data_IF_261723826554
#
_entry.id   IF_261723826554
#
_cell.length_a   1.000
_cell.length_b   1.000
_cell.length_c   1.000
_cell.angle_alpha   90.00
_cell.angle_beta   90.00
_cell.angle_gamma   90.00
#
_symmetry.space_group_name_H-M   'P 1'
#
loop_
_entity.id
_entity.type
_entity.pdbx_description
1 polymer ?
#
# COMPACT_ATOMS: atom_id res chain seq x y z
N UNK A 1 4.38 -10.43 21.80
CA UNK A 1 2.99 -11.49 20.63
C UNK A 1 3.45 -10.74 19.26
N UNK A 2 3.69 -12.00 18.51
CA UNK A 2 3.49 -11.35 16.70
C UNK A 2 2.06 -11.35 16.38
N UNK A 3 1.50 -10.44 15.85
CA UNK A 3 0.03 -10.06 15.29
C UNK A 3 -0.05 -10.05 14.10
N UNK A 4 -0.71 -11.12 13.54
CA UNK A 4 -1.21 -11.10 11.83
C UNK A 4 -2.65 -11.21 11.84
N UNK A 5 -2.83 -10.01 11.31
CA UNK A 5 -4.42 -8.82 11.00
C UNK A 5 -5.23 -9.83 9.44
N UNK A 6 -5.61 -9.92 9.27
CA UNK A 6 -6.52 -9.91 7.66
C UNK A 6 -8.04 -8.53 8.26
N UNK A 7 -8.27 -8.31 7.46
CA UNK A 7 -9.40 -7.52 7.63
C UNK A 7 -10.31 -7.21 5.85
N UNK A 8 -11.28 -6.90 6.18
CA UNK A 8 -12.38 -6.84 4.86
C UNK A 8 -12.55 -4.95 5.02
N UNK A 9 -12.31 -4.13 4.42
CA UNK A 9 -12.67 -2.67 4.85
C UNK A 9 -13.26 -2.50 3.64
N UNK A 10 -14.50 -1.55 3.78
CA UNK A 10 -14.64 -0.47 2.94
C UNK A 10 -14.41 0.76 2.69
N UNK A 11 -14.09 0.67 1.30
CA UNK A 11 -13.29 2.32 0.80
C UNK A 11 -13.60 3.49 1.54
N UNK A 12 -14.85 3.19 2.22
CA UNK A 12 -15.38 5.08 2.78
C UNK A 12 -14.82 4.69 4.24
N UNK A 13 -14.52 3.73 4.45
CA UNK A 13 -14.26 3.47 6.06
C UNK A 13 -12.74 2.98 5.90
N UNK A 14 -11.99 3.56 5.13
CA UNK A 14 -10.26 3.29 4.70
C UNK A 14 -9.59 4.71 5.73
N UNK A 15 -10.42 5.28 5.52
CA UNK A 15 -9.78 6.69 6.33
C UNK A 15 -9.48 6.45 7.91
N UNK A 16 -10.49 5.67 8.58
CA UNK A 16 -10.04 4.76 9.44
C UNK A 16 -9.42 3.96 10.32
N UNK A 17 -8.36 3.29 8.94
CA UNK A 17 -7.12 2.39 9.09
C UNK A 17 -6.33 2.89 10.21
N UNK A 18 -5.80 3.88 9.45
CA UNK A 18 -4.43 4.76 11.25
C UNK A 18 -5.32 4.90 12.53
N UNK A 19 -6.37 5.10 12.86
CA UNK A 19 -7.02 5.17 13.79
C UNK A 19 -6.90 3.74 14.50
N UNK A 20 -7.44 2.54 13.64
CA UNK A 20 -7.20 1.56 13.93
C UNK A 20 -5.92 0.38 14.50
N UNK A 21 -4.53 1.12 13.59
CA UNK A 21 -3.57 0.66 13.46
C UNK A 21 -3.09 0.96 15.01
N UNK A 22 -3.06 2.27 15.50
CA UNK A 22 -2.64 3.15 16.51
C UNK A 22 -3.44 2.41 18.03
N UNK A 23 -4.57 1.51 17.88
CA UNK A 23 -5.44 1.19 19.08
C UNK A 23 -4.23 -0.14 19.16
N UNK A 24 -3.37 -0.90 18.41
CA UNK A 24 -2.46 -2.09 18.82
C UNK A 24 -1.69 -1.70 20.31
N UNK A 25 -1.73 -2.14 20.79
CA UNK A 25 -1.15 -2.41 21.78
C UNK A 25 0.61 -2.32 22.09
N UNK A 26 1.14 -1.56 22.49
CA UNK A 26 2.35 -1.25 22.49
C UNK A 26 3.53 -2.11 22.91
N UNK A 27 2.74 -3.87 23.37
CA UNK A 27 3.48 -4.58 23.59
C UNK A 27 3.16 -5.88 22.23
N UNK A 28 2.90 -5.48 21.04
CA UNK A 28 2.48 -6.33 20.07
C UNK A 28 3.37 -5.42 18.83
N UNK A 29 3.84 -6.71 18.13
CA UNK A 29 4.39 -5.92 17.18
C UNK A 29 3.43 -6.80 16.02
N UNK A 30 2.90 -5.72 15.50
CA UNK A 30 2.14 -6.15 14.08
C UNK A 30 3.32 -6.50 13.14
N UNK A 31 2.71 -7.97 12.80
CA UNK A 31 3.82 -7.99 12.17
C UNK A 31 2.84 -8.25 10.50
N UNK A 32 2.35 -8.76 10.66
CA UNK A 32 1.48 -8.44 8.97
C UNK A 32 0.08 -8.12 9.44
N UNK A 33 -0.31 -7.78 8.26
CA UNK A 33 -1.52 -6.89 7.95
C UNK A 33 -1.85 -7.25 6.12
N UNK A 34 -2.78 -8.02 6.35
CA UNK A 34 -3.67 -8.27 5.12
C UNK A 34 -5.20 -7.81 4.90
N UNK A 35 -5.50 -6.76 3.71
CA UNK A 35 -5.96 -5.72 3.45
C UNK A 35 -6.93 -6.36 2.58
N UNK A 36 -8.42 -6.29 2.68
CA UNK A 36 -9.32 -6.57 1.50
C UNK A 36 -10.54 -5.29 1.19
N UNK A 37 -9.58 -4.16 0.57
CA UNK A 37 -10.85 -2.76 0.14
C UNK A 37 -11.44 -3.85 -1.08
N UNK A 38 -12.85 -2.83 -0.44
CA UNK A 38 -13.74 -3.13 -1.39
C UNK A 38 -14.85 -1.74 -1.70
N UNK A 39 -15.01 -1.85 -2.91
CA UNK A 39 -15.93 -0.70 -3.13
C UNK A 39 -17.52 -0.85 -3.18
N UNK A 40 -18.23 -0.33 -2.44
CA UNK A 40 -19.61 -1.22 -2.49
C UNK A 40 -20.82 0.12 -2.85
N UNK A 41 -20.04 0.85 -3.82
CA UNK A 41 -21.15 1.90 -4.19
C UNK A 41 -20.31 2.91 -5.17
N UNK A 42 -20.71 3.14 -6.44
CA UNK A 42 -20.28 3.95 -7.70
C UNK A 42 -20.35 5.72 -7.16
N UNK A 43 -20.84 5.87 -5.91
CA UNK A 43 -20.86 7.40 -5.42
C UNK A 43 -18.96 7.61 -5.02
N UNK A 44 -18.59 8.01 -5.91
CA UNK A 44 -17.10 8.57 -6.04
C UNK A 44 -16.74 9.63 -4.97
N UNK A 45 -16.49 9.50 -3.79
CA UNK A 45 -16.03 11.23 -2.85
C UNK A 45 -14.91 10.35 -2.33
N UNK A 46 -13.65 11.21 -2.93
CA UNK A 46 -12.34 11.06 -2.37
C UNK A 46 -12.18 10.98 -0.74
N UNK A 47 -11.79 10.12 0.14
CA UNK A 47 -11.49 10.03 1.25
C UNK A 47 -10.88 11.38 1.79
N UNK A 48 -11.04 12.10 2.30
CA UNK A 48 -10.40 13.16 2.82
C UNK A 48 -9.69 12.52 4.38
N UNK A 49 -8.42 12.97 4.13
CA UNK A 49 -7.67 12.04 5.39
C UNK A 49 -6.44 13.10 5.88
N UNK A 50 -6.56 13.34 7.18
CA UNK A 50 -5.40 13.66 8.26
C UNK A 50 -4.47 12.59 9.48
N UNK A 51 -3.48 12.95 9.36
CA UNK A 51 -2.72 11.86 10.15
C UNK A 51 -2.05 12.98 11.16
N UNK A 52 -2.39 12.48 12.66
CA UNK A 52 -1.88 13.40 14.01
C UNK A 52 -0.59 12.98 14.87
N UNK A 53 -0.28 11.74 14.14
CA UNK A 53 0.83 11.30 14.78
C UNK A 53 1.86 10.13 13.73
N UNK A 54 3.21 9.66 13.68
CA UNK A 54 4.01 9.01 12.85
C UNK A 54 3.21 7.68 12.92
N UNK A 55 3.37 6.78 11.45
CA UNK A 55 2.24 5.58 11.21
C UNK A 55 2.85 4.51 11.96
N UNK A 56 2.74 3.41 12.59
CA UNK A 56 3.01 2.57 13.05
C UNK A 56 3.91 1.55 11.66
N UNK A 57 4.85 0.79 12.19
CA UNK A 57 6.31 0.54 11.46
C UNK A 57 5.47 -0.94 11.70
N UNK A 58 5.35 -1.94 9.85
CA UNK A 58 4.74 -3.11 9.97
C UNK A 58 5.69 -3.83 9.07
N UNK A 59 5.72 -5.32 9.69
CA UNK A 59 6.63 -5.96 8.93
C UNK A 59 6.36 -6.16 7.35
N UNK A 60 5.04 -6.56 7.34
CA UNK A 60 3.97 -7.17 5.43
C UNK A 60 2.88 -6.41 6.18
N UNK A 61 2.75 -5.35 4.52
CA UNK A 61 1.27 -5.17 4.06
C UNK A 61 0.68 -6.10 2.84
N UNK A 62 0.09 -6.58 3.02
CA UNK A 62 -0.76 -7.71 1.49
C UNK A 62 -1.74 -6.77 1.39
N UNK A 63 -2.17 -6.40 0.05
CA UNK A 63 -2.91 -6.13 -0.28
C UNK A 63 -3.70 -7.43 -1.15
N UNK A 64 -5.08 -8.10 -0.60
CA UNK A 64 -5.49 -8.98 -1.15
C UNK A 64 -6.61 -8.47 -2.08
N UNK A 65 -7.37 -7.28 -1.73
CA UNK A 65 -8.06 -6.79 -2.58
C UNK A 65 -8.04 -5.18 -3.23
N UNK A 66 -8.43 -4.35 -3.91
CA UNK A 66 -8.44 -2.98 -4.28
C UNK A 66 -9.76 -2.52 -4.73
N UNK A 67 -10.48 -1.32 -5.10
CA UNK A 67 -10.94 -0.99 -5.83
C UNK A 67 -10.65 -1.00 -7.39
N UNK A 68 -11.13 -0.95 -8.23
CA UNK A 68 -11.52 -0.99 -9.40
C UNK A 68 -11.15 0.27 -10.09
N UNK A 69 -11.76 1.25 -9.85
CA UNK A 69 -12.02 2.69 -10.24
C UNK A 69 -10.63 3.12 -10.26
N UNK A 70 -9.55 3.73 -11.18
CA UNK A 70 -8.93 4.45 -11.46
C UNK A 70 -9.16 6.15 -10.51
N UNK A 71 -9.73 6.33 -10.11
CA UNK A 71 -9.86 7.93 -9.79
C UNK A 71 -9.58 7.85 -7.86
N UNK A 72 -10.17 6.43 -8.16
CA UNK A 72 -9.83 6.61 -6.30
C UNK A 72 -8.42 5.41 -5.72
N UNK A 73 -7.26 5.18 -7.00
CA UNK A 73 -6.04 4.83 -6.72
C UNK A 73 -5.31 5.87 -5.59
N UNK A 74 -5.16 7.43 -6.34
CA UNK A 74 -4.42 7.96 -5.56
C UNK A 74 -5.00 8.30 -3.93
N UNK A 75 -6.43 8.03 -3.34
CA UNK A 75 -6.60 8.00 -2.13
C UNK A 75 -6.57 7.29 -1.72
N UNK A 76 -6.35 5.62 -2.21
CA UNK A 76 -6.43 4.39 -1.60
C UNK A 76 -4.82 4.79 -1.23
N UNK A 77 -3.73 4.86 -2.25
CA UNK A 77 -2.42 4.82 -2.08
C UNK A 77 -1.90 5.38 -0.79
N UNK A 78 -2.27 6.99 -1.23
CA UNK A 78 -2.23 7.72 0.24
C UNK A 78 -2.83 7.41 1.39
N UNK A 79 -3.77 7.04 1.40
CA UNK A 79 -4.32 6.78 3.26
C UNK A 79 -3.30 5.46 3.55
N UNK A 80 -3.33 4.35 2.57
CA UNK A 80 -2.54 3.37 3.37
C UNK A 80 -0.83 3.80 3.41
N UNK A 81 0.03 4.58 2.52
CA UNK A 81 1.31 4.98 2.96
C UNK A 81 0.94 6.12 3.95
N UNK A 82 0.04 6.66 4.16
CA UNK A 82 0.03 7.73 5.49
C UNK A 82 -0.27 7.10 6.79
N UNK A 83 -1.34 5.36 6.56
CA UNK A 83 -1.63 4.91 7.98
C UNK A 83 -0.80 4.44 8.50
N UNK A 84 0.34 3.65 7.62
CA UNK A 84 1.34 2.23 8.07
C UNK A 84 3.01 2.98 7.07
N UNK A 85 3.76 2.46 7.68
CA UNK A 85 5.35 2.16 7.60
C UNK A 85 5.83 0.90 7.18
N UNK A 86 5.20 0.24 6.19
CA UNK A 86 5.68 -0.95 6.11
C UNK A 86 7.43 -1.57 5.48
N UNK A 87 7.80 -2.72 5.69
CA UNK A 87 8.78 -3.26 5.38
C UNK A 87 8.58 -3.55 4.23
N UNK A 88 7.97 -4.81 4.02
CA UNK A 88 7.21 -5.50 2.67
C UNK A 88 6.03 -5.25 2.13
N UNK A 89 5.70 -4.64 1.00
CA UNK A 89 4.37 -4.81 0.63
C UNK A 89 4.06 -5.58 -0.81
N UNK A 90 2.87 -6.27 -0.52
CA UNK A 90 2.19 -7.52 -1.44
C UNK A 90 1.56 -7.58 -2.09
N UNK A 91 1.04 -7.71 -3.39
CA UNK A 91 -0.02 -7.45 -3.98
C UNK A 91 -0.73 -8.39 -4.78
N UNK A 92 -1.43 -9.34 -4.90
CA UNK A 92 -2.40 -10.08 -5.49
C UNK A 92 -2.94 -9.47 -7.14
N UNK A 93 -1.96 -10.30 -7.84
CA UNK A 93 -1.76 -9.82 -9.32
C UNK A 93 -2.59 -10.71 -9.67
N UNK A 94 -4.20 -9.73 -9.80
CA UNK A 94 -5.46 -10.69 -10.33
C UNK A 94 -6.49 -9.20 -10.56
N UNK A 95 -7.27 -9.88 -12.44
CA UNK A 95 -7.49 -8.93 -12.63
C UNK A 95 -9.24 -7.91 -11.94
N UNK A 96 -9.53 -9.53 -10.94
CA UNK A 96 -10.60 -8.93 -10.15
C UNK A 96 -10.36 -8.43 -8.97
N UNK A 97 -9.14 -8.35 -8.39
CA UNK A 97 -8.73 -8.35 -6.85
C UNK A 97 -7.41 -7.08 -7.13
N UNK A 98 -6.51 -7.10 -7.68
CA UNK A 98 -5.40 -5.78 -7.62
C UNK A 98 -5.22 -6.09 -9.33
N UNK A 99 -5.79 -4.61 -9.78
CA UNK A 99 -5.37 -4.83 -11.30
C UNK A 99 -3.85 -4.41 -11.62
N UNK A 100 -3.78 -4.76 -13.13
CA UNK A 100 -1.93 -4.40 -13.41
C UNK A 100 -1.67 -2.55 -13.23
N UNK A 101 -2.90 -2.19 -13.88
CA UNK A 101 -3.14 -0.96 -13.73
C UNK A 101 -3.06 -0.16 -12.07
N UNK A 102 -3.40 -0.48 -11.20
CA UNK A 102 -3.02 -0.45 -9.66
C UNK A 102 -2.15 -0.72 -9.36
N UNK A 103 -0.89 -1.85 -9.58
CA UNK A 103 0.12 -2.20 -9.42
C UNK A 103 1.34 -1.10 -10.11
N UNK A 104 1.04 -0.79 -11.16
CA UNK A 104 2.01 0.04 -11.85
C UNK A 104 1.74 1.70 -11.47
N UNK A 105 0.29 1.88 -11.14
CA UNK A 105 0.18 3.30 -10.00
C UNK A 105 1.09 3.85 -8.81
N UNK A 106 1.24 2.25 -8.23
CA UNK A 106 1.35 2.25 -6.82
C UNK A 106 3.13 2.33 -6.80
N UNK A 107 3.52 1.33 -7.68
CA UNK A 107 4.99 0.92 -7.71
C UNK A 107 5.31 2.63 -8.14
N UNK A 108 4.82 3.45 -8.96
CA UNK A 108 5.16 4.48 -9.55
C UNK A 108 5.33 5.76 -8.75
N UNK A 109 3.89 5.33 -7.50
CA UNK A 109 3.92 6.28 -6.63
C UNK A 109 4.85 6.02 -5.58
N UNK A 110 5.56 5.11 -5.44
CA UNK A 110 6.59 4.51 -4.45
C UNK A 110 7.71 4.73 -5.32
N UNK A 111 8.13 5.15 -6.10
CA UNK A 111 9.28 5.55 -6.82
C UNK A 111 9.07 7.17 -6.99
N UNK A 112 8.03 8.19 -7.30
CA UNK A 112 8.21 9.39 -7.60
C UNK A 112 8.19 9.79 -5.71
N UNK A 113 9.22 9.50 -5.19
CA UNK A 113 9.22 9.98 -3.55
C UNK A 113 10.18 11.68 -3.46
N UNK A 114 10.03 12.34 -3.96
CA UNK A 114 10.50 12.71 -4.94
C UNK A 114 10.18 14.32 -4.99
N UNK A 115 8.98 14.08 -5.79
CA UNK A 115 7.66 14.76 -6.08
C UNK A 115 7.04 15.49 -4.17
N UNK A 116 6.77 16.96 -4.66
CA UNK A 116 5.67 17.97 -3.98
C UNK A 116 4.28 17.39 -3.55
N UNK A 117 3.94 16.42 -4.26
CA UNK A 117 2.63 15.80 -4.00
C UNK A 117 2.77 14.94 -2.10
N UNK A 118 3.80 15.15 -2.18
CA UNK A 118 2.71 14.25 -0.62
C UNK A 118 2.33 15.03 0.08
N UNK A 119 1.28 14.11 0.46
CA UNK A 119 -0.43 14.55 1.10
C UNK A 119 0.77 15.05 3.22
N UNK A 120 1.51 15.17 3.64
CA UNK A 120 2.77 15.69 4.96
C UNK A 120 2.17 16.48 5.31
N UNK A 121 1.09 16.31 6.32
CA UNK A 121 0.50 17.60 7.16
C UNK A 121 1.19 18.35 7.91
N UNK A 122 2.57 18.45 8.07
CA UNK A 122 3.42 19.32 8.31
C UNK A 122 4.72 19.40 8.09
N UNK A 123 5.49 20.70 7.95
CA UNK A 123 6.17 21.07 7.40
C UNK A 123 7.04 20.52 8.40
N UNK A 124 7.42 20.11 9.40
CA UNK A 124 8.14 19.47 10.25
C UNK A 124 8.22 18.08 10.28
N UNK A 125 7.61 17.49 10.09
CA UNK A 125 7.58 15.55 10.31
C UNK A 125 7.92 15.26 8.33
N UNK A 126 9.04 15.01 8.18
CA UNK A 126 9.09 14.05 6.40
C UNK A 126 8.66 12.81 6.79
N UNK A 127 7.04 12.14 6.01
CA UNK A 127 6.80 11.31 6.29
C UNK A 127 7.38 9.93 5.77
N UNK A 128 7.23 8.77 6.30
CA UNK A 128 8.90 7.98 6.43
C UNK A 128 8.79 7.79 4.68
N UNK A 129 7.87 8.29 3.83
CA UNK A 129 7.60 7.66 2.18
C UNK A 129 8.76 8.45 1.85
N UNK A 130 9.32 9.70 2.48
CA UNK A 130 10.80 10.63 1.82
C UNK A 130 11.93 10.13 2.19
N UNK A 131 11.73 9.06 3.30
CA UNK A 131 12.87 8.62 3.73
C UNK A 131 13.17 7.27 3.01
N UNK A 132 12.38 6.73 1.87
CA UNK A 132 12.64 5.69 1.33
C UNK A 132 13.72 5.86 0.16
N UNK A 133 14.78 5.24 0.25
CA UNK A 133 16.10 5.31 -0.39
C UNK A 133 15.76 4.30 -1.49
N UNK A 134 14.79 3.05 -1.62
CA UNK A 134 15.09 2.26 -3.19
C UNK A 134 13.84 1.24 -2.80
N UNK A 135 13.05 0.90 -4.13
CA UNK A 135 12.26 -0.41 -3.89
C UNK A 135 12.85 -1.47 -4.74
N UNK A 136 12.88 -2.71 -4.46
CA UNK A 136 12.74 -4.09 -5.14
C UNK A 136 11.68 -4.84 -5.15
N UNK A 137 11.72 -5.34 -6.39
CA UNK A 137 10.67 -5.93 -6.82
C UNK A 137 11.12 -7.44 -6.39
N UNK A 138 10.29 -8.25 -5.81
CA UNK A 138 10.88 -9.59 -5.90
C UNK A 138 9.25 -10.29 -6.57
N UNK A 139 9.36 -11.10 -6.89
CA UNK A 139 8.53 -12.23 -7.83
C UNK A 139 8.47 -13.46 -7.57
N UNK A 140 7.59 -14.19 -7.88
CA UNK A 140 8.14 -15.99 -7.35
C UNK A 140 8.57 -16.34 -8.72
N UNK A 141 8.54 -15.55 -9.98
CA UNK A 141 8.92 -15.99 -11.14
C UNK A 141 10.49 -15.27 -10.96
N UNK A 142 11.56 -15.90 -11.29
CA UNK A 142 12.67 -15.97 -11.30
C UNK A 142 13.05 -14.80 -11.96
N UNK A 143 13.58 -13.60 -11.97
CA UNK A 143 13.67 -12.34 -12.72
C UNK A 143 15.12 -11.91 -12.76
N UNK A 144 15.75 -12.15 -13.90
CA UNK A 144 17.04 -11.17 -14.57
C UNK A 144 16.79 -9.91 -14.08
N UNK A 145 17.74 -9.82 -13.21
CA UNK A 145 17.80 -8.12 -12.84
C UNK A 145 18.05 -7.21 -13.73
N UNK A 146 17.13 -6.62 -14.43
CA UNK A 146 16.91 -5.31 -15.47
C UNK A 146 15.35 -5.13 -15.99
N UNK A 147 14.37 -6.00 -15.40
CA UNK A 147 13.01 -5.99 -16.87
C UNK A 147 12.07 -4.61 -15.95
N UNK A 148 11.51 -3.91 -17.06
CA UNK A 148 11.01 -3.12 -16.33
C UNK A 148 9.76 -3.91 -15.66
N UNK A 149 8.91 -2.94 -14.63
CA UNK A 149 7.72 -3.79 -14.02
C UNK A 149 6.57 -3.77 -15.01
N UNK A 150 6.24 -2.86 -15.76
CA UNK A 150 5.28 -3.33 -16.89
C UNK A 150 5.13 -4.56 -17.97
N UNK A 151 6.45 -4.26 -18.66
CA UNK A 151 7.28 -5.68 -19.10
C UNK A 151 6.64 -7.23 -18.27
N UNK A 152 7.26 -7.11 -17.03
CA UNK A 152 6.87 -7.79 -15.99
C UNK A 152 5.68 -8.68 -15.72
N UNK A 153 4.48 -7.38 -15.52
CA UNK A 153 3.68 -7.48 -15.07
C UNK A 153 2.29 -8.19 -16.49
N UNK A 154 3.06 -7.93 -17.52
CA UNK A 154 2.16 -8.40 -18.97
C UNK A 154 2.49 -9.84 -18.64
N UNK A 155 3.63 -10.08 -18.56
CA UNK A 155 4.24 -11.67 -19.00
C UNK A 155 3.77 -12.55 -17.24
N UNK A 156 3.19 -11.54 -16.60
CA UNK A 156 2.81 -12.20 -15.14
C UNK A 156 1.57 -13.50 -14.74
N UNK A 157 1.69 -14.34 -14.52
CA UNK A 157 0.45 -14.92 -13.75
C UNK A 157 -0.40 -14.85 -13.12
N UNK A 158 -1.83 -14.84 -13.37
CA UNK A 158 -3.09 -14.56 -12.31
C UNK A 158 -2.82 -15.46 -11.33
N UNK A 159 -3.52 -14.47 -9.54
CA UNK A 159 -3.32 -15.76 -8.80
C UNK A 159 -1.63 -15.89 -8.13
N UNK A 160 -0.94 -15.00 -8.52
CA UNK A 160 0.54 -15.18 -7.99
C UNK A 160 0.62 -13.23 -7.46
N UNK A 161 1.35 -13.35 -5.99
CA UNK A 161 1.67 -11.94 -5.44
C UNK A 161 3.30 -11.77 -6.17
N UNK A 162 3.09 -10.29 -6.26
CA UNK A 162 4.27 -9.28 -6.60
C UNK A 162 4.80 -8.62 -4.84
N UNK A 163 5.72 -8.38 -5.19
CA UNK A 163 6.41 -7.81 -3.68
C UNK A 163 7.44 -6.95 -3.67
N UNK A 164 6.81 -5.52 -3.12
CA UNK A 164 7.75 -4.62 -3.15
C UNK A 164 8.35 -4.40 -1.82
N UNK A 165 9.60 -4.36 -1.88
CA UNK A 165 10.71 -4.78 -0.69
C UNK A 165 11.38 -3.09 -0.75
N UNK A 166 10.84 -2.00 0.93
CA UNK A 166 11.06 -0.75 1.14
C UNK A 166 12.54 -0.78 1.49
N UNK A 167 13.57 -0.17 1.11
CA UNK A 167 14.29 0.44 1.35
C UNK A 167 14.28 1.83 2.18
N UNK A 168 15.28 1.74 3.60
CA UNK A 168 15.05 3.46 4.28
C UNK A 168 16.51 3.71 4.77
#
# INVERSE_FOLDING_TARGET
MEVDLQSTVCYLDLGNLWKFLQNIKPQNVLVSLSLFIIQLSDDVNPVVFQVSSPPPRIKHLHLGSVPKNEILFSSVVNILLSSCCPATISLNVHPYFCSKAFIEFFYDKLMERKGDDCFCSSSDAKCWWHGLKDVKIRSSMKIEEEVDLKTMLESYPFGENINFMLEF
#
